data_IF_463644777773
#
_entry.id   IF_463644777773
#
_cell.length_a   1.000
_cell.length_b   1.000
_cell.length_c   1.000
_cell.angle_alpha   90.00
_cell.angle_beta   90.00
_cell.angle_gamma   90.00
#
_symmetry.space_group_name_H-M   'P 1'
#
loop_
_entity.id
_entity.type
_entity.pdbx_description
1 polymer ?
#
# COMPACT_ATOMS: atom_id res chain seq x y z
N UNK A 1 26.32 -0.55 -12.63
CA UNK A 1 25.38 -0.73 -12.08
C UNK A 1 24.75 0.07 -11.35
N UNK A 2 23.39 -0.01 -11.12
CA UNK A 2 22.78 0.43 -10.10
C UNK A 2 22.87 0.28 -8.29
N UNK A 3 22.80 0.52 -7.55
CA UNK A 3 22.92 -0.37 -6.43
C UNK A 3 21.60 -0.53 -5.89
N UNK A 4 21.00 -1.36 -5.33
CA UNK A 4 19.47 -1.50 -4.78
C UNK A 4 19.46 -0.29 -3.36
N UNK A 5 20.37 -0.05 -2.89
CA UNK A 5 20.47 1.20 -1.85
C UNK A 5 20.70 2.85 -2.45
N UNK A 6 20.84 2.70 -3.65
CA UNK A 6 21.28 3.93 -4.67
C UNK A 6 19.56 5.32 -4.60
N UNK A 7 19.71 6.13 -3.62
CA UNK A 7 18.46 7.01 -3.43
C UNK A 7 17.86 7.49 -4.45
N UNK A 8 16.86 7.49 -4.76
CA UNK A 8 16.64 8.43 -5.71
C UNK A 8 15.09 9.59 -5.11
N UNK A 9 14.63 10.81 -5.49
CA UNK A 9 14.12 11.87 -4.84
C UNK A 9 12.74 11.72 -5.84
N UNK A 10 11.34 11.79 -4.87
CA UNK A 10 10.28 11.85 -5.38
C UNK A 10 10.18 13.48 -5.21
N UNK A 11 9.49 13.57 -6.46
CA UNK A 11 10.03 15.35 -6.18
C UNK A 11 9.00 16.25 -5.26
N UNK A 12 7.79 15.37 -5.62
CA UNK A 12 6.65 16.35 -5.32
C UNK A 12 7.02 16.06 -3.72
N UNK A 13 7.46 15.03 -3.08
CA UNK A 13 7.19 14.84 -1.44
C UNK A 13 8.45 15.38 -0.97
N UNK A 14 9.46 16.06 -1.41
CA UNK A 14 10.53 16.13 -1.35
C UNK A 14 11.28 14.83 -0.16
N UNK A 15 10.96 13.62 -1.21
CA UNK A 15 12.30 12.59 -0.22
C UNK A 15 12.55 11.84 -1.08
N UNK A 16 13.33 11.28 -0.45
CA UNK A 16 15.09 10.36 -1.15
C UNK A 16 14.37 8.51 -0.36
N UNK A 17 14.12 8.08 -1.71
CA UNK A 17 13.85 6.74 -1.54
C UNK A 17 14.96 5.65 -2.00
N UNK A 18 15.38 4.70 -2.08
CA UNK A 18 15.86 4.18 -2.10
C UNK A 18 15.70 3.35 -3.38
N UNK A 19 16.08 3.09 -5.02
CA UNK A 19 15.61 2.26 -6.03
C UNK A 19 14.62 1.04 -6.09
N UNK A 20 15.04 0.35 -4.80
CA UNK A 20 14.70 -0.71 -4.18
C UNK A 20 13.59 -0.54 -2.97
N UNK A 21 12.47 -0.92 -3.05
CA UNK A 21 11.47 -0.49 -2.21
C UNK A 21 11.10 -2.06 -1.51
N UNK A 22 10.68 -2.42 -0.23
CA UNK A 22 10.55 -3.90 0.42
C UNK A 22 8.33 -3.89 0.37
N UNK A 23 8.07 -4.91 -0.37
CA UNK A 23 6.97 -4.97 -0.33
C UNK A 23 6.33 -6.10 0.62
N UNK A 24 5.25 -5.58 1.66
CA UNK A 24 5.08 -6.41 2.48
C UNK A 24 3.89 -7.48 2.42
N UNK A 25 3.76 -7.97 1.47
CA UNK A 25 2.89 -8.59 0.90
C UNK A 25 2.72 -10.30 1.78
N UNK A 26 3.83 -10.22 1.14
CA UNK A 26 4.68 -11.77 1.47
C UNK A 26 4.61 -11.95 3.28
N UNK A 27 5.26 -10.39 4.14
CA UNK A 27 5.30 -10.45 5.46
C UNK A 27 3.87 -10.58 5.67
N UNK A 28 2.60 -10.98 5.18
CA UNK A 28 1.45 -11.30 5.89
C UNK A 28 1.07 -12.38 5.88
N UNK A 29 1.77 -13.52 5.25
CA UNK A 29 1.55 -14.87 5.30
C UNK A 29 0.77 -15.11 3.79
N UNK A 30 1.18 -14.20 2.63
CA UNK A 30 0.99 -14.42 1.42
C UNK A 30 1.49 -16.16 0.56
N UNK A 31 0.44 -16.94 0.52
CA UNK A 31 0.90 -18.39 0.28
C UNK A 31 1.81 -19.01 1.09
N UNK A 32 1.95 -18.61 2.23
CA UNK A 32 2.59 -19.58 2.87
C UNK A 32 2.85 -19.13 4.26
N UNK A 33 2.76 -19.92 5.60
CA UNK A 33 3.02 -19.22 7.17
C UNK A 33 4.31 -18.20 6.95
N UNK A 34 3.97 -16.97 7.54
CA UNK A 34 5.31 -16.42 8.07
C UNK A 34 5.32 -16.17 9.83
N UNK A 35 6.22 -16.26 10.46
CA UNK A 35 6.34 -15.95 11.70
C UNK A 35 6.67 -14.22 12.08
N UNK A 36 6.35 -13.58 13.24
CA UNK A 36 6.91 -12.55 13.35
C UNK A 36 8.66 -12.28 14.07
N UNK A 37 9.05 -13.23 13.95
CA UNK A 37 10.39 -13.44 13.81
C UNK A 37 10.91 -13.33 12.37
N UNK A 38 10.72 -13.80 11.31
CA UNK A 38 10.91 -13.92 9.93
C UNK A 38 10.66 -12.88 9.79
N UNK A 39 9.56 -12.30 9.92
CA UNK A 39 9.06 -11.34 9.22
C UNK A 39 9.96 -9.61 9.86
N UNK A 40 10.27 -9.55 11.31
CA UNK A 40 11.64 -8.93 11.52
C UNK A 40 12.90 -8.92 11.49
N UNK A 41 13.60 -10.04 10.99
CA UNK A 41 14.76 -10.77 10.69
C UNK A 41 14.88 -10.05 9.02
N UNK A 42 13.46 -10.17 8.22
CA UNK A 42 13.68 -9.70 6.81
C UNK A 42 13.25 -8.08 6.63
N UNK A 43 12.56 -7.63 7.56
CA UNK A 43 12.71 -5.84 7.69
C UNK A 43 13.84 -5.12 7.84
N UNK A 44 14.59 -5.81 9.10
CA UNK A 44 15.68 -5.43 9.47
C UNK A 44 16.95 -5.70 8.34
N UNK A 45 16.96 -6.87 7.64
CA UNK A 45 17.88 -7.15 6.82
C UNK A 45 17.78 -5.98 5.71
N UNK A 46 16.31 -5.60 5.08
CA UNK A 46 16.33 -4.92 4.30
C UNK A 46 16.77 -3.27 4.71
N UNK A 47 16.63 -2.89 5.70
CA UNK A 47 16.76 -1.66 6.36
C UNK A 47 18.87 -1.56 6.33
N UNK A 48 19.10 -2.61 7.05
CA UNK A 48 20.39 -2.76 6.92
C UNK A 48 21.33 -2.81 5.43
N UNK A 49 20.92 -3.39 4.41
CA UNK A 49 21.56 -3.29 3.03
C UNK A 49 20.56 -1.76 2.45
N UNK A 50 19.85 -1.14 2.95
CA UNK A 50 20.13 0.35 3.12
C UNK A 50 18.71 0.87 2.28
N UNK A 51 18.01 -0.12 2.32
CA UNK A 51 16.39 -0.38 1.43
C UNK A 51 15.55 1.03 2.79
N UNK A 52 15.12 1.86 2.51
CA UNK A 52 14.64 2.86 3.13
C UNK A 52 12.90 2.98 2.63
N UNK A 53 12.53 2.60 1.83
CA UNK A 53 10.94 2.38 1.21
C UNK A 53 10.49 0.99 1.41
N UNK A 54 9.33 1.19 2.21
CA UNK A 54 9.07 -0.32 2.64
C UNK A 54 7.00 0.61 2.21
N UNK A 55 6.30 -0.89 1.14
CA UNK A 55 5.50 -0.74 1.06
C UNK A 55 4.28 -2.01 2.16
N UNK A 56 3.41 -1.20 2.05
CA UNK A 56 2.09 -2.31 2.87
C UNK A 56 0.58 -1.92 2.15
N UNK A 57 -0.28 -2.64 2.65
CA UNK A 57 -1.93 -2.71 2.90
C UNK A 57 -2.55 -3.66 3.51
N UNK A 58 -3.80 -2.75 4.33
CA UNK A 58 -4.64 -3.67 5.22
C UNK A 58 -5.04 -4.79 4.37
N UNK A 59 -4.72 -5.11 3.62
CA UNK A 59 -5.10 -6.64 2.28
C UNK A 59 -4.38 -7.32 3.28
N UNK A 60 -2.85 -6.89 3.19
CA UNK A 60 -1.69 -7.64 3.44
C UNK A 60 -1.28 -8.51 4.84
N UNK A 61 -2.19 -10.04 5.02
CA UNK A 61 -2.30 -10.62 5.82
C UNK A 61 -3.74 -9.77 6.64
N UNK A 62 -4.66 -9.24 6.31
CA UNK A 62 -5.27 -8.73 7.10
C UNK A 62 -5.00 -7.90 8.30
N UNK A 63 -4.11 -7.03 8.24
CA UNK A 63 -3.35 -6.25 8.76
C UNK A 63 -2.05 -6.43 9.20
N UNK A 64 -1.87 -7.70 9.17
CA UNK A 64 -0.73 -8.39 9.82
C UNK A 64 0.88 -7.62 9.57
N UNK A 65 0.98 -7.40 8.21
CA UNK A 65 1.73 -6.92 7.37
C UNK A 65 2.19 -5.62 7.63
N UNK A 66 1.17 -5.23 8.10
CA UNK A 66 1.33 -3.41 8.62
C UNK A 66 1.88 -3.42 10.54
N UNK A 67 1.38 -4.48 10.89
CA UNK A 67 1.79 -4.55 12.46
C UNK A 67 3.17 -4.99 12.52
N UNK A 68 3.67 -6.14 11.76
CA UNK A 68 4.76 -6.80 11.64
C UNK A 68 6.19 -5.16 11.21
N UNK A 69 5.40 -5.10 9.83
CA UNK A 69 6.32 -3.91 9.56
C UNK A 69 6.75 -2.64 10.51
N UNK A 70 5.44 -2.30 11.25
CA UNK A 70 5.73 -1.29 11.97
C UNK A 70 6.60 -1.79 13.22
N UNK A 71 5.95 -3.01 13.76
CA UNK A 71 7.04 -3.15 15.17
C UNK A 71 8.51 -2.69 14.48
N UNK A 72 8.93 -3.75 13.35
CA UNK A 72 10.17 -3.29 13.16
C UNK A 72 10.96 -2.51 12.84
N UNK A 73 10.24 -1.56 11.96
CA UNK A 73 10.73 -0.31 11.64
C UNK A 73 10.59 0.67 13.08
N UNK A 74 10.00 0.51 14.06
CA UNK A 74 10.10 1.24 15.41
C UNK A 74 11.24 0.65 16.12
N UNK A 75 11.67 -0.52 15.93
CA UNK A 75 13.12 -0.77 16.21
C UNK A 75 14.22 -0.45 15.69
N UNK A 76 14.02 -0.07 14.30
CA UNK A 76 15.37 0.02 14.11
C UNK A 76 15.91 1.63 13.47
N UNK A 77 15.04 2.38 14.56
CA UNK A 77 15.56 4.12 14.31
C UNK A 77 16.34 4.53 13.08
N UNK A 78 16.16 4.13 12.17
CA UNK A 78 16.59 4.44 10.87
C UNK A 78 15.62 5.48 9.74
N UNK A 79 15.82 6.39 9.52
CA UNK A 79 14.93 7.00 8.33
C UNK A 79 14.42 6.13 7.55
N UNK A 80 12.64 6.17 7.35
CA UNK A 80 12.05 5.50 6.02
C UNK A 80 11.77 6.52 5.59
N UNK A 81 11.06 5.65 4.28
CA UNK A 81 9.49 5.98 3.89
C UNK A 81 8.25 4.89 3.76
N UNK A 82 7.53 5.62 4.21
CA UNK A 82 6.48 4.12 4.11
C UNK A 82 4.85 4.51 3.26
N UNK A 83 4.59 3.47 2.30
CA UNK A 83 3.45 3.64 1.56
C UNK A 83 2.43 2.73 2.56
N UNK A 84 0.99 2.96 2.57
CA UNK A 84 0.11 2.37 2.68
C UNK A 84 -1.14 2.46 1.72
N UNK A 85 -2.05 1.28 2.30
CA UNK A 85 -3.23 1.55 1.03
C UNK A 85 -4.65 2.14 1.93
N UNK A 86 -4.99 2.42 0.92
CA UNK A 86 -6.59 3.06 1.62
C UNK A 86 -7.74 2.31 0.94
N UNK A 87 -9.19 2.70 1.05
CA UNK A 87 -10.56 2.02 0.59
C UNK A 87 -10.34 0.40 0.62
N UNK A 88 -9.79 0.20 1.11
CA UNK A 88 -10.16 -1.65 2.00
C UNK A 88 -10.42 -1.20 3.67
N UNK A 89 -11.82 -1.19 4.30
CA UNK A 89 -11.37 -1.36 5.84
C UNK A 89 -11.34 -2.68 5.99
N UNK A 90 -10.74 -3.16 7.46
CA UNK A 90 -11.09 -4.75 7.69
C UNK A 90 -12.22 -4.60 8.59
N UNK A 91 -13.25 -5.58 8.31
CA UNK A 91 -14.32 -5.88 9.15
C UNK A 91 -14.40 -7.12 10.22
N UNK A 92 -15.16 -7.21 10.93
CA UNK A 92 -14.66 -8.38 11.60
C UNK A 92 -16.74 -8.87 11.39
N UNK A 93 -16.71 -10.23 10.67
CA UNK A 93 -17.45 -11.08 11.03
C UNK A 93 -17.57 -12.33 11.16
N UNK A 94 -18.75 -12.67 11.50
CA UNK A 94 -19.23 -14.12 11.85
C UNK A 94 -18.38 -15.27 11.34
N UNK A 95 -18.62 -16.51 11.39
CA UNK A 95 -18.23 -17.21 10.60
C UNK A 95 -18.59 -17.95 9.66
N UNK A 96 -20.26 -17.94 9.71
CA UNK A 96 -21.43 -17.96 8.32
C UNK A 96 -21.02 -16.98 7.68
N UNK A 97 -21.16 -15.95 8.17
CA UNK A 97 -20.88 -14.74 6.95
C UNK A 97 -19.62 -14.68 6.44
N UNK A 98 -18.69 -14.74 6.85
CA UNK A 98 -17.46 -15.05 5.93
C UNK A 98 -17.33 -16.57 4.81
N UNK A 99 -17.99 -17.61 5.52
CA UNK A 99 -18.10 -18.99 4.47
C UNK A 99 -18.75 -18.57 3.13
N UNK A 100 -19.18 -17.51 3.17
CA UNK A 100 -19.57 -17.19 1.43
C UNK A 100 -18.19 -16.03 0.87
N UNK A 101 -17.62 -15.66 1.24
CA UNK A 101 -16.31 -14.39 1.10
C UNK A 101 -15.47 -15.06 0.83
N UNK A 102 -15.20 -15.32 -0.84
CA UNK A 102 -13.90 -15.35 -0.80
C UNK A 102 -13.23 -14.33 -1.50
N UNK A 103 -12.13 -14.21 -0.94
CA UNK A 103 -11.38 -13.16 -1.64
C UNK A 103 -10.44 -13.74 -2.79
N UNK A 104 -10.93 -13.32 -3.86
CA UNK A 104 -10.14 -14.71 -5.04
C UNK A 104 -8.67 -14.22 -5.50
N UNK A 105 -8.17 -13.09 -4.55
CA UNK A 105 -6.79 -12.45 -5.39
C UNK A 105 -5.63 -12.86 -3.97
N UNK A 106 -5.89 -13.12 -3.09
CA UNK A 106 -4.51 -13.75 -2.16
C UNK A 106 -5.10 -14.37 -1.06
N UNK A 107 -4.58 -15.96 -1.37
CA UNK A 107 -4.54 -16.56 -0.13
C UNK A 107 -3.43 -16.46 1.26
N UNK A 108 -3.94 -15.32 1.80
CA UNK A 108 -3.04 -15.33 3.12
C UNK A 108 -2.98 -16.64 4.07
N UNK A 109 -2.27 -16.89 4.97
CA UNK A 109 -2.12 -18.10 5.72
C UNK A 109 -1.66 -17.71 7.16
N UNK A 110 -2.40 -17.83 8.26
CA UNK A 110 -2.49 -17.56 9.94
C UNK A 110 -2.76 -16.25 9.90
N UNK A 111 -3.99 -15.68 9.02
CA UNK A 111 -4.49 -14.58 9.69
C UNK A 111 -6.06 -14.87 10.17
N UNK A 112 -6.90 -14.87 11.10
CA UNK A 112 -8.08 -14.46 11.62
C UNK A 112 -9.28 -14.56 10.64
N UNK A 113 -9.54 -15.98 10.60
CA UNK A 113 -11.00 -15.83 9.51
C UNK A 113 -12.33 -14.56 9.86
N UNK A 114 -12.37 -14.54 11.01
CA UNK A 114 -13.41 -13.66 10.95
C UNK A 114 -13.25 -12.30 10.35
N UNK A 115 -11.72 -11.76 9.82
CA UNK A 115 -11.24 -10.84 9.65
C UNK A 115 -11.33 -10.33 8.23
N UNK A 116 -12.33 -9.50 7.54
CA UNK A 116 -12.07 -9.98 6.19
C UNK A 116 -12.15 -8.11 5.60
N UNK A 117 -10.99 -8.13 4.34
CA UNK A 117 -11.33 -6.66 3.74
C UNK A 117 -12.54 -6.34 2.41
N UNK A 118 -12.95 -4.90 2.85
CA UNK A 118 -14.08 -4.88 2.14
C UNK A 118 -14.05 -3.63 1.40
N UNK A 119 -13.90 -3.72 0.46
CA UNK A 119 -13.73 -2.14 -0.27
C UNK A 119 -15.09 -1.53 0.51
N UNK A 120 -14.24 -0.11 0.45
CA UNK A 120 -15.42 0.79 0.91
C UNK A 120 -14.13 2.72 0.73
N UNK A 121 -14.77 3.03 -0.82
CA UNK A 121 -14.12 3.90 -1.14
C UNK A 121 -14.84 5.71 -0.71
N UNK A 122 -15.85 5.71 -0.01
CA UNK A 122 -16.56 6.88 0.28
C UNK A 122 -15.50 7.32 1.20
N UNK A 123 -15.65 8.85 1.53
CA UNK A 123 -15.28 9.41 2.43
C UNK A 123 -15.05 9.15 3.74
N UNK A 124 -15.35 8.19 4.56
CA UNK A 124 -15.98 7.21 5.63
C UNK A 124 -15.09 5.87 5.73
N UNK A 125 -15.20 5.20 4.46
CA UNK A 125 -14.15 4.31 4.29
C UNK A 125 -12.81 4.28 4.21
N UNK A 126 -12.31 5.61 3.51
CA UNK A 126 -11.25 6.35 3.51
C UNK A 126 -10.35 6.88 4.72
N UNK A 127 -11.36 7.24 5.15
CA UNK A 127 -10.45 7.51 7.01
C UNK A 127 -10.27 6.94 8.13
N UNK A 128 -11.42 5.89 8.12
CA UNK A 128 -11.29 4.78 8.92
C UNK A 128 -10.14 3.83 8.63
N UNK A 129 -10.18 3.26 6.92
CA UNK A 129 -8.88 2.56 6.52
C UNK A 129 -7.62 3.10 6.87
N UNK A 130 -7.55 4.91 6.71
CA UNK A 130 -6.27 5.08 7.01
C UNK A 130 -5.97 5.49 9.04
N UNK A 131 -6.81 5.73 9.61
CA UNK A 131 -7.02 5.44 10.75
C UNK A 131 -6.53 4.15 11.79
N UNK A 132 -7.08 3.51 11.22
CA UNK A 132 -6.57 2.05 11.33
C UNK A 132 -5.36 1.37 11.20
N UNK A 133 -4.85 1.58 9.88
CA UNK A 133 -3.48 1.71 9.34
C UNK A 133 -2.28 2.31 10.20
N UNK A 134 -2.44 3.37 10.76
CA UNK A 134 -1.84 4.36 11.83
C UNK A 134 -1.87 3.63 12.83
N UNK A 135 -2.91 3.36 13.10
CA UNK A 135 -3.03 2.20 14.64
C UNK A 135 -1.95 0.46 14.42
N UNK A 136 -2.20 0.51 13.30
CA UNK A 136 -1.68 -1.40 13.06
C UNK A 136 0.06 -0.84 13.00
N UNK A 137 0.39 0.09 12.28
CA UNK A 137 1.88 0.47 12.31
C UNK A 137 2.13 0.86 13.58
N UNK A 138 1.93 1.20 14.43
CA UNK A 138 2.14 2.04 15.54
C UNK A 138 2.60 3.31 15.80
N UNK A 139 2.49 4.11 14.50
CA UNK A 139 2.69 5.38 13.86
C UNK A 139 1.76 6.67 13.81
N UNK A 140 2.34 8.12 13.59
CA UNK A 140 1.24 8.74 13.70
C UNK A 140 1.29 10.01 12.41
N UNK A 141 1.78 9.05 11.59
CA UNK A 141 1.75 9.78 10.14
C UNK A 141 2.11 8.74 9.24
N UNK A 142 1.71 8.79 8.04
CA UNK A 142 2.09 8.26 6.77
C UNK A 142 2.74 8.77 5.60
N UNK A 143 4.07 8.55 4.82
CA UNK A 143 4.40 9.12 3.81
C UNK A 143 3.75 8.87 2.70
N UNK A 144 2.77 8.65 2.20
CA UNK A 144 2.59 8.07 0.90
C UNK A 144 1.04 6.91 1.38
N UNK A 145 -0.22 7.57 0.82
CA UNK A 145 -1.29 6.95 0.91
C UNK A 145 -2.07 6.47 -0.32
N UNK A 146 -2.15 5.11 -1.08
CA UNK A 146 -2.14 4.72 -2.19
C UNK A 146 -3.88 4.50 -2.34
N UNK A 147 -4.28 5.04 -3.06
CA UNK A 147 -5.91 4.07 -3.42
C UNK A 147 -5.74 2.79 -3.57
N UNK A 148 -6.27 1.79 -3.35
CA UNK A 148 -5.99 0.12 -3.93
C UNK A 148 -7.33 -0.37 -4.70
N UNK A 149 -6.53 -0.54 -5.84
CA UNK A 149 -7.72 -1.88 -6.37
C UNK A 149 -9.41 -1.18 -6.91
N UNK A 150 -8.88 0.22 -7.26
CA UNK A 150 -10.21 1.00 -7.59
C UNK A 150 -10.36 0.65 -8.83
N UNK A 151 -10.01 -0.23 -9.58
CA UNK A 151 -9.98 -0.43 -10.88
C UNK A 151 -11.53 -0.56 -11.11
N UNK A 152 -12.34 -1.53 -10.76
CA UNK A 152 -13.86 -1.08 -11.05
C UNK A 152 -14.76 -0.29 -10.60
N UNK A 153 -14.01 0.44 -9.39
CA UNK A 153 -14.98 1.53 -8.86
C UNK A 153 -13.98 3.23 -9.15
N UNK A 154 -13.14 3.18 -10.09
CA UNK A 154 -12.32 4.05 -10.27
C UNK A 154 -12.87 5.19 -10.63
N UNK A 155 -14.42 5.73 -10.93
CA UNK A 155 -15.65 6.84 -10.94
C UNK A 155 -15.58 7.31 -9.50
N UNK A 156 -15.75 6.38 -8.57
CA UNK A 156 -16.08 6.80 -7.09
C UNK A 156 -14.49 7.12 -5.99
N UNK A 157 -13.46 6.46 -6.59
CA UNK A 157 -12.25 6.75 -6.43
C UNK A 157 -12.05 8.70 -6.35
N UNK A 158 -12.03 8.34 -7.52
CA UNK A 158 -11.74 10.33 -7.91
C UNK A 158 -12.68 11.09 -7.71
N UNK A 159 -14.00 10.80 -7.05
CA UNK A 159 -14.73 11.61 -6.80
C UNK A 159 -15.06 11.54 -5.46
N UNK A 160 -14.93 10.66 -4.50
CA UNK A 160 -15.06 10.44 -2.80
C UNK A 160 -14.11 10.41 -2.82
N UNK A 161 -12.96 9.29 -3.09
CA UNK A 161 -12.02 9.14 -2.15
C UNK A 161 -10.60 10.13 -2.32
N UNK A 162 -10.60 10.53 -3.74
CA UNK A 162 -8.94 11.87 -3.39
C UNK A 162 -9.07 12.81 -3.41
N UNK A 163 -10.83 13.14 -3.26
CA UNK A 163 -11.08 14.77 -2.45
C UNK A 163 -10.45 14.64 -0.96
N UNK A 164 -11.03 13.60 -0.27
CA UNK A 164 -10.47 13.18 0.93
C UNK A 164 -8.79 13.16 1.27
N UNK A 165 -8.34 12.39 0.18
CA UNK A 165 -6.41 12.27 0.71
C UNK A 165 -5.90 13.91 0.08
N UNK A 166 -6.28 14.50 -0.63
CA UNK A 166 -6.16 15.91 -0.91
C UNK A 166 -6.17 16.78 0.12
N UNK A 167 -7.52 17.07 1.23
CA UNK A 167 -7.05 18.03 2.16
C UNK A 167 -6.31 17.25 3.17
N UNK A 168 -6.23 15.65 3.50
CA UNK A 168 -5.44 14.95 4.63
C UNK A 168 -4.36 15.50 4.05
N UNK A 169 -3.65 15.64 2.48
CA UNK A 169 -2.44 16.22 2.10
C UNK A 169 -2.40 17.50 2.88
N UNK A 170 -2.72 18.50 2.01
CA UNK A 170 -3.33 19.89 2.67
C UNK A 170 -3.02 20.09 4.19
N UNK A 171 -3.33 19.12 4.77
CA UNK A 171 -3.21 19.20 6.69
C UNK A 171 -2.06 18.51 6.72
N UNK A 172 -1.12 17.89 5.62
CA UNK A 172 0.04 17.46 6.22
C UNK A 172 -0.02 15.76 6.98
N UNK A 173 -1.26 15.69 7.16
CA UNK A 173 -1.47 14.40 7.84
C UNK A 173 -0.46 12.92 6.83
N UNK A 174 -1.00 13.25 5.83
CA UNK A 174 -0.05 12.19 4.41
C UNK A 174 0.82 13.38 3.64
N UNK A 175 1.68 13.12 3.02
CA UNK A 175 2.85 13.79 2.27
C UNK A 175 2.47 13.75 0.86
N UNK A 176 2.28 12.47 0.68
CA UNK A 176 2.10 12.06 -0.84
C UNK A 176 0.32 11.63 -1.17
N UNK A 177 -0.09 11.56 -2.45
CA UNK A 177 -1.15 10.67 -2.94
C UNK A 177 -0.44 9.84 -4.14
N UNK A 178 -1.06 8.57 -3.98
CA UNK A 178 -1.19 7.96 -5.02
C UNK A 178 -2.08 6.72 -5.60
N UNK A 179 -1.90 5.81 -6.58
CA UNK A 179 -2.95 4.92 -6.59
C UNK A 179 -2.22 3.51 -6.95
N UNK A 180 -2.36 2.06 -6.05
CA UNK A 180 -2.28 0.97 -6.51
C UNK A 180 -3.15 0.23 -6.99
N UNK A 181 -2.80 0.17 -8.30
CA UNK A 181 -4.03 -0.83 -9.51
C UNK A 181 -3.02 -2.02 -10.44
N UNK A 182 -4.26 -2.70 -10.91
CA UNK A 182 -3.79 -3.57 -11.84
C UNK A 182 -3.96 -3.50 -13.23
N UNK A 183 -4.64 -2.59 -14.02
CA UNK A 183 -4.49 -2.06 -15.43
C UNK A 183 -3.98 -0.88 -15.24
N UNK A 184 -3.76 -0.75 -16.50
CA UNK A 184 -2.51 0.68 -16.84
C UNK A 184 -3.66 1.02 -17.27
N UNK A 185 -5.06 1.03 -17.91
CA UNK A 185 -6.34 2.02 -18.23
C UNK A 185 -6.86 2.65 -17.08
N UNK A 186 -6.79 2.19 -16.14
CA UNK A 186 -7.66 2.70 -14.60
C UNK A 186 -6.41 3.35 -14.27
N UNK A 187 -5.30 3.31 -14.14
CA UNK A 187 -4.03 4.24 -13.60
C UNK A 187 -3.97 5.50 -14.54
N UNK A 188 -3.97 5.12 -15.72
CA UNK A 188 -3.90 6.08 -16.83
C UNK A 188 -5.54 7.18 -16.27
N UNK A 189 -6.44 6.75 -16.47
CA UNK A 189 -7.46 8.08 -15.99
C UNK A 189 -7.27 8.55 -14.67
N UNK A 190 -7.07 7.65 -13.74
CA UNK A 190 -6.63 8.35 -12.21
C UNK A 190 -5.17 9.90 -12.48
N UNK A 191 -4.42 9.37 -13.40
CA UNK A 191 -3.30 10.29 -13.63
C UNK A 191 -4.30 11.49 -14.16
N UNK A 192 -5.10 10.95 -15.10
CA UNK A 192 -5.47 12.50 -16.11
C UNK A 192 -6.54 12.96 -15.08
N UNK A 193 -6.87 12.49 -14.04
CA UNK A 193 -8.22 13.21 -12.93
C UNK A 193 -7.89 13.64 -11.89
N UNK A 194 -6.39 13.39 -11.27
CA UNK A 194 -6.44 13.31 -10.06
C UNK A 194 -4.85 14.10 -10.03
N UNK A 195 -4.47 14.84 -9.03
CA UNK A 195 -2.70 15.38 -8.87
C UNK A 195 -2.58 14.22 -7.74
N UNK A 196 -1.97 13.13 -8.58
CA UNK A 196 -1.07 12.58 -7.98
C UNK A 196 0.56 12.10 -7.61
N UNK A 197 1.19 12.23 -6.53
CA UNK A 197 2.27 12.11 -6.63
C UNK A 197 3.16 10.54 -6.71
N UNK A 198 2.31 9.72 -6.89
CA UNK A 198 2.99 8.46 -7.31
C UNK A 198 1.94 7.22 -7.76
N UNK A 199 2.42 6.44 -8.34
CA UNK A 199 1.80 5.19 -8.77
C UNK A 199 2.13 3.99 -8.93
N UNK A 200 2.03 2.87 -8.19
CA UNK A 200 1.83 1.71 -8.20
C UNK A 200 1.13 0.47 -8.91
N UNK A 201 1.85 0.46 -9.87
CA UNK A 201 1.59 -0.72 -11.42
C UNK A 201 1.87 -1.79 -10.98
N UNK A 202 0.87 -3.12 -10.70
CA UNK A 202 1.55 -4.44 -11.04
C UNK A 202 1.62 -5.15 -12.05
N UNK A 203 2.75 -5.87 -12.10
CA UNK A 203 2.70 -6.63 -13.44
C UNK A 203 3.00 -6.30 -14.57
N UNK A 204 3.07 -4.66 -14.98
CA UNK A 204 2.69 -4.38 -16.46
C UNK A 204 3.92 -3.36 -16.73
N UNK A 205 4.94 -4.00 -15.88
CA UNK A 205 6.29 -3.12 -16.42
C UNK A 205 7.05 -4.67 -15.92
N UNK A 206 7.32 -5.26 -16.57
CA UNK A 206 8.25 -6.89 -16.54
C UNK A 206 9.40 -7.14 -17.45
N UNK A 207 9.65 -8.40 -17.75
CA UNK A 207 10.29 -8.69 -18.69
C UNK A 207 9.53 -9.52 -20.00
N UNK A 208 7.73 -10.01 -19.57
CA UNK A 208 6.94 -10.26 -20.06
C UNK A 208 5.52 -9.36 -20.61
N UNK A 209 5.73 -8.46 -20.05
CA UNK A 209 4.22 -7.79 -19.97
C UNK A 209 5.17 -5.95 -19.80
N UNK A 210 5.27 -5.50 -20.85
CA UNK A 210 5.50 -3.93 -20.47
C UNK A 210 4.58 -2.73 -21.75
N UNK A 211 3.22 -3.44 -21.52
CA UNK A 211 1.89 -2.26 -21.62
C UNK A 211 2.01 -0.96 -20.30
N UNK A 212 2.55 -0.95 -19.40
CA UNK A 212 2.88 0.72 -18.78
C UNK A 212 3.54 1.62 -20.41
N UNK A 213 4.09 1.05 -20.53
CA UNK A 213 5.09 2.21 -21.50
C UNK A 213 3.64 2.87 -22.69
N UNK A 214 3.24 2.21 -23.12
CA UNK A 214 2.15 2.75 -24.25
C UNK A 214 1.19 3.75 -23.57
N UNK A 215 0.64 3.98 -22.80
CA UNK A 215 -0.19 5.12 -21.97
C UNK A 215 0.46 5.63 -21.00
N UNK A 216 0.10 4.92 -20.10
CA UNK A 216 0.36 5.01 -18.08
C UNK A 216 1.62 6.39 -18.34
N UNK A 217 2.92 5.32 -18.55
CA UNK A 217 4.34 6.45 -18.01
C UNK A 217 4.59 7.36 -19.15
N UNK A 218 3.59 7.88 -20.34
CA UNK A 218 3.25 9.15 -21.25
C UNK A 218 2.86 10.25 -20.45
N UNK A 219 1.57 9.62 -19.56
CA UNK A 219 1.18 10.78 -18.52
C UNK A 219 1.91 10.85 -17.67
N UNK A 220 2.78 10.06 -16.97
CA UNK A 220 3.27 10.97 -15.55
C UNK A 220 4.76 11.29 -15.84
#
# INVERSE_FOLDING_TARGET
MARHSELVKIPRLDRYVSKLALGSAPLGGLFSEVTDLEAEETILAAVNSGINFFDTAPLYGHGNAEKRLGAALNKSQKPYVISTKVGRVLKKFTPEEVAGKVDGLAAYVGVDPTIFPVFDFSKAGILKSLEDSLQRLNISSIDIALIHDADDQIDQAIAESYPVLDDLRSQGIIKGIGVGMNFCSYATKAVKQMDLDIILIAGRFTLLDQSAQDELFKEC
#
